data_IF_707785801023
#
_entry.id   IF_707785801023
#
_cell.length_a   1.000
_cell.length_b   1.000
_cell.length_c   1.000
_cell.angle_alpha   90.00
_cell.angle_beta   90.00
_cell.angle_gamma   90.00
#
_symmetry.space_group_name_H-M   'P 1'
#
loop_
_entity.id
_entity.type
_entity.pdbx_description
1 polymer ?
#
# COMPACT_ATOMS: atom_id res chain seq x y z
N UNK A 1 6.79 -11.94 13.12
CA UNK A 1 5.86 -10.52 13.08
C UNK A 1 6.50 -10.61 11.63
N UNK A 2 6.33 -9.54 10.62
CA UNK A 2 6.75 -8.55 9.89
C UNK A 2 8.20 -8.28 10.18
N UNK A 3 8.88 -8.62 9.50
CA UNK A 3 10.34 -8.06 9.53
C UNK A 3 11.28 -7.70 8.57
N UNK A 4 10.79 -8.02 7.51
CA UNK A 4 10.94 -7.18 6.03
C UNK A 4 10.27 -6.27 5.69
N UNK A 5 10.33 -4.94 5.70
CA UNK A 5 9.73 -3.47 5.70
C UNK A 5 10.68 -2.83 4.18
N UNK A 6 9.63 -2.48 3.15
CA UNK A 6 10.13 -1.93 2.31
C UNK A 6 9.38 0.03 2.04
N UNK A 7 9.93 0.66 2.56
CA UNK A 7 9.08 2.10 2.53
C UNK A 7 9.53 2.92 1.11
N UNK A 8 8.30 2.86 0.38
CA UNK A 8 8.94 3.54 -0.62
C UNK A 8 8.17 4.86 -0.59
N UNK A 9 9.32 6.22 -0.58
CA UNK A 9 9.14 7.48 -0.30
C UNK A 9 9.17 8.49 -1.54
N UNK A 10 8.54 9.59 -1.62
CA UNK A 10 8.29 10.71 -2.61
C UNK A 10 9.13 11.60 -2.46
N UNK A 11 9.13 12.96 -2.93
CA UNK A 11 10.01 14.22 -2.48
C UNK A 11 9.70 14.49 -0.78
N UNK A 12 10.76 15.41 -1.14
CA UNK A 12 10.51 15.92 0.38
C UNK A 12 10.94 14.70 1.74
N UNK A 13 11.53 13.90 1.74
CA UNK A 13 11.39 12.10 2.68
C UNK A 13 12.44 12.70 3.55
N UNK A 14 13.10 13.79 3.80
CA UNK A 14 14.53 13.93 4.79
C UNK A 14 13.78 13.93 5.95
N UNK A 15 12.76 14.27 6.44
CA UNK A 15 12.52 14.30 7.93
C UNK A 15 11.99 13.03 8.07
N UNK A 16 11.61 12.60 6.79
CA UNK A 16 10.88 10.62 7.18
C UNK A 16 12.21 10.12 7.78
N UNK A 17 13.27 10.14 6.90
CA UNK A 17 14.64 9.76 7.31
C UNK A 17 14.92 9.51 8.46
N UNK A 18 14.88 10.85 8.84
CA UNK A 18 15.31 11.43 10.02
C UNK A 18 14.88 10.99 11.55
N UNK A 19 13.56 10.41 11.16
CA UNK A 19 12.47 9.92 12.07
C UNK A 19 12.79 8.73 12.15
N UNK A 20 12.31 7.97 11.27
CA UNK A 20 12.80 6.35 10.71
C UNK A 20 14.03 6.01 11.21
N UNK A 21 15.13 6.63 10.73
CA UNK A 21 16.63 6.32 11.31
C UNK A 21 17.07 4.69 10.67
N UNK A 22 17.27 3.81 11.46
CA UNK A 22 17.91 2.71 11.11
C UNK A 22 17.00 1.73 11.58
N UNK A 23 15.88 1.90 11.91
CA UNK A 23 14.64 1.14 12.33
C UNK A 23 15.04 0.29 13.74
N UNK A 24 15.71 1.09 14.45
CA UNK A 24 16.06 0.34 16.03
C UNK A 24 15.24 -0.04 16.99
N UNK A 25 13.83 1.36 17.08
CA UNK A 25 12.76 1.39 17.49
C UNK A 25 11.78 0.10 17.31
N UNK A 26 12.19 -0.13 15.93
CA UNK A 26 11.00 -1.69 15.45
C UNK A 26 11.78 -2.60 15.63
N UNK A 27 12.83 -2.94 15.85
CA UNK A 27 13.41 -4.02 15.10
C UNK A 27 14.10 -4.52 14.25
N UNK A 28 14.38 -3.49 13.19
CA UNK A 28 14.27 -3.82 12.00
C UNK A 28 15.91 -3.48 11.80
N UNK A 29 16.18 -3.60 12.46
CA UNK A 29 17.79 -3.33 12.56
C UNK A 29 18.36 -4.84 12.10
N UNK A 30 18.48 -5.43 10.93
CA UNK A 30 18.11 -6.78 10.50
C UNK A 30 19.59 -6.93 9.39
N UNK A 31 20.93 -7.73 9.32
CA UNK A 31 21.59 -8.20 8.37
C UNK A 31 20.71 -8.84 7.09
N UNK A 32 19.95 -9.45 6.45
CA UNK A 32 18.54 -10.17 6.28
C UNK A 32 17.37 -9.52 6.35
N UNK A 33 16.89 -8.81 5.44
CA UNK A 33 15.58 -7.61 5.73
C UNK A 33 15.37 -6.33 6.68
N UNK A 34 14.56 -6.43 7.41
CA UNK A 34 14.58 -4.54 8.42
C UNK A 34 14.24 -3.51 7.41
N UNK A 35 14.47 -2.78 7.91
CA UNK A 35 14.31 -1.32 6.80
C UNK A 35 14.42 -0.87 5.54
N UNK A 36 14.00 -1.10 4.71
CA UNK A 36 14.45 -0.89 3.25
C UNK A 36 13.73 0.60 3.04
N UNK A 37 14.61 1.84 2.77
CA UNK A 37 14.19 2.64 2.24
C UNK A 37 14.58 2.90 0.87
N UNK A 38 13.23 3.04 -0.14
CA UNK A 38 13.55 2.73 -1.56
C UNK A 38 13.06 4.27 -2.12
N UNK A 39 14.25 5.06 -2.44
CA UNK A 39 13.99 6.64 -2.92
C UNK A 39 13.15 6.95 -4.26
N UNK A 40 12.65 8.02 -4.69
CA UNK A 40 11.74 7.98 -6.06
C UNK A 40 12.48 7.43 -7.25
N UNK A 41 14.15 7.79 -7.16
CA UNK A 41 14.75 7.88 -8.27
C UNK A 41 15.91 6.68 -8.03
N UNK A 42 15.64 5.61 -7.98
CA UNK A 42 16.09 4.05 -7.82
C UNK A 42 16.29 3.71 -9.24
N UNK A 43 16.23 4.40 -10.77
CA UNK A 43 16.65 3.92 -11.82
C UNK A 43 17.15 5.10 -12.75
N UNK A 44 17.78 4.85 -13.32
CA UNK A 44 18.55 5.94 -14.57
C UNK A 44 17.59 7.28 -14.99
N UNK A 45 16.48 7.37 -14.89
CA UNK A 45 15.27 8.48 -15.35
C UNK A 45 14.81 9.20 -14.42
N UNK A 46 15.15 10.04 -13.75
CA UNK A 46 14.94 11.31 -12.89
C UNK A 46 13.51 11.61 -12.97
N UNK A 47 12.51 10.54 -12.97
CA UNK A 47 11.25 10.60 -12.87
C UNK A 47 10.17 10.21 -11.43
N UNK A 48 9.59 11.10 -11.30
CA UNK A 48 8.95 10.61 -9.86
C UNK A 48 7.70 9.67 -10.44
N UNK A 49 7.26 8.85 -9.74
CA UNK A 49 6.37 8.26 -9.79
C UNK A 49 5.20 8.80 -9.89
N UNK A 50 4.18 8.45 -10.78
CA UNK A 50 2.93 9.16 -11.51
C UNK A 50 2.00 8.05 -10.33
N UNK A 51 2.28 6.99 -10.02
CA UNK A 51 1.07 5.79 -9.67
C UNK A 51 1.53 4.89 -8.91
N UNK A 52 0.94 4.30 -8.11
CA UNK A 52 1.42 2.72 -6.89
C UNK A 52 2.26 1.97 -7.61
N UNK A 53 1.31 1.87 -8.94
CA UNK A 53 2.25 0.57 -10.27
C UNK A 53 3.61 0.88 -10.45
N UNK A 54 3.53 1.93 -11.05
CA UNK A 54 5.22 2.36 -11.23
C UNK A 54 6.17 2.47 -10.30
N UNK A 55 5.85 2.91 -8.81
CA UNK A 55 6.49 2.83 -7.77
C UNK A 55 6.83 1.09 -7.32
N UNK A 56 5.69 -0.25 -7.61
CA UNK A 56 5.20 -1.28 -7.28
C UNK A 56 7.23 -1.44 -8.68
N UNK A 57 7.09 -1.63 -9.86
CA UNK A 57 7.47 -1.29 -10.83
C UNK A 57 8.97 -1.59 -10.23
N UNK A 58 9.38 -0.35 -10.06
CA UNK A 58 11.10 -0.10 -10.06
C UNK A 58 11.53 -0.77 -8.45
N UNK A 59 10.74 -1.62 -7.80
CA UNK A 59 10.90 -2.25 -6.85
C UNK A 59 11.01 -4.44 -7.31
N UNK A 60 10.68 -4.18 -8.58
CA UNK A 60 10.83 -5.87 -9.24
C UNK A 60 11.61 -6.35 -8.92
N UNK A 61 13.10 -6.07 -9.37
CA UNK A 61 14.43 -6.53 -8.63
C UNK A 61 14.47 -6.66 -7.74
N UNK A 62 14.55 -5.79 -6.86
CA UNK A 62 14.14 -6.27 -5.34
C UNK A 62 13.51 -7.60 -4.96
N UNK A 63 11.88 -7.37 -4.97
CA UNK A 63 11.17 -8.43 -4.60
C UNK A 63 11.40 -9.36 -4.86
N UNK A 64 11.56 -9.52 -6.63
CA UNK A 64 12.17 -11.13 -7.27
C UNK A 64 13.02 -11.84 -6.86
N UNK A 65 14.41 -10.95 -5.93
CA UNK A 65 15.08 -11.60 -4.52
C UNK A 65 15.13 -12.26 -3.26
N UNK A 66 13.56 -11.78 -2.92
CA UNK A 66 13.65 -11.84 -1.57
C UNK A 66 12.83 -14.06 -1.90
N UNK A 67 13.00 -14.16 -0.03
CA UNK A 67 12.59 -15.37 -0.25
C UNK A 67 11.15 -15.37 0.01
N UNK A 68 10.36 -14.33 0.33
CA UNK A 68 9.02 -14.29 0.68
C UNK A 68 8.37 -15.04 -0.18
N UNK A 69 7.16 -15.48 -0.19
CA UNK A 69 6.14 -15.76 -1.40
C UNK A 69 5.00 -14.73 -1.78
N UNK A 70 4.72 -13.94 -0.45
CA UNK A 70 3.81 -13.06 -0.16
C UNK A 70 3.92 -11.25 -0.26
N UNK A 71 3.62 -10.69 -0.18
CA UNK A 71 3.67 -9.13 0.10
C UNK A 71 2.87 -8.55 -0.08
N UNK A 72 2.77 -7.91 1.75
CA UNK A 72 1.60 -6.93 1.68
C UNK A 72 2.11 -5.66 1.11
N UNK A 73 0.78 -4.66 0.87
CA UNK A 73 1.20 -3.81 0.48
C UNK A 73 -0.19 -2.59 1.47
N UNK A 74 0.58 -1.70 1.76
CA UNK A 74 -0.33 -0.62 2.57
C UNK A 74 0.01 1.28 2.55
N UNK A 75 -1.16 1.65 2.08
CA UNK A 75 -0.29 3.26 2.53
C UNK A 75 -0.11 3.13 3.89
N UNK A 76 1.01 4.38 3.59
CA UNK A 76 1.30 4.80 5.48
C UNK A 76 0.15 5.90 6.36
N UNK A 77 -0.76 6.41 5.75
CA UNK A 77 -2.11 6.75 6.80
C UNK A 77 -3.17 5.99 6.75
N UNK A 78 -2.52 4.82 7.02
CA UNK A 78 -3.62 3.95 7.65
C UNK A 78 -2.74 3.02 9.12
N UNK A 79 -3.93 3.33 10.14
CA UNK A 79 -3.64 3.27 11.42
C UNK A 79 -5.10 1.79 11.59
N UNK A 80 -4.29 0.96 12.12
CA UNK A 80 -5.36 -0.41 12.34
C UNK A 80 -4.43 -1.14 13.69
N UNK A 81 -4.96 -1.71 14.42
CA UNK A 81 -5.14 -2.76 14.77
C UNK A 81 -5.26 -4.48 14.20
N UNK A 82 -4.88 -4.88 13.65
CA UNK A 82 -5.02 -6.26 13.13
C UNK A 82 -3.73 -7.37 12.89
N UNK A 83 -4.36 -8.35 12.73
CA UNK A 83 -3.38 -9.50 12.71
C UNK A 83 -3.31 -9.87 11.09
N UNK A 84 -2.08 -9.87 11.08
CA UNK A 84 -1.70 -9.61 8.60
C UNK A 84 -1.72 -11.39 9.05
N UNK A 85 -1.50 -12.10 10.05
CA UNK A 85 -1.67 -13.59 9.66
C UNK A 85 -3.26 -14.28 8.93
N UNK A 86 -4.20 -13.17 9.41
CA UNK A 86 -5.71 -13.55 9.11
C UNK A 86 -5.65 -13.26 7.87
N UNK A 87 -5.42 -12.37 7.33
CA UNK A 87 -5.27 -11.80 6.18
C UNK A 87 -4.53 -12.32 5.14
N UNK A 88 -3.09 -13.33 5.54
CA UNK A 88 -2.43 -13.88 4.65
C UNK A 88 -3.52 -15.78 4.53
N UNK A 89 -3.88 -16.07 5.65
CA UNK A 89 -4.68 -17.08 5.59
C UNK A 89 -5.70 -17.16 4.61
N UNK A 90 -6.66 -16.17 4.73
CA UNK A 90 -7.70 -15.88 4.09
C UNK A 90 -7.14 -15.85 2.21
N UNK A 91 -6.04 -15.05 2.09
CA UNK A 91 -5.44 -14.59 0.67
C UNK A 91 -4.94 -16.28 0.42
N UNK A 92 -4.56 -17.31 0.94
CA UNK A 92 -4.04 -18.43 0.72
C UNK A 92 -5.08 -19.62 0.49
N UNK A 93 -6.14 -19.95 1.54
CA UNK A 93 -7.74 -19.74 1.27
C UNK A 93 -8.44 -19.66 -0.24
N UNK A 94 -8.44 -18.46 -0.53
CA UNK A 94 -9.25 -18.18 -1.74
C UNK A 94 -8.22 -18.66 -3.05
N UNK A 95 -7.36 -18.80 -2.57
CA UNK A 95 -6.22 -19.08 -4.24
C UNK A 95 -6.36 -17.42 -5.03
N UNK A 96 -6.37 -16.62 -4.93
CA UNK A 96 -6.54 -15.19 -5.25
C UNK A 96 -5.07 -14.81 -5.74
N UNK A 97 -5.16 -14.32 -6.81
CA UNK A 97 -3.69 -13.62 -7.21
C UNK A 97 -3.33 -11.92 -6.06
N UNK A 98 -4.59 -11.52 -6.01
CA UNK A 98 -4.49 -10.58 -5.06
C UNK A 98 -5.86 -10.67 -4.04
N UNK A 99 -5.50 -10.17 -2.38
CA UNK A 99 -6.81 -10.33 -1.63
C UNK A 99 -6.84 -8.99 -1.43
N UNK A 100 -7.65 -7.95 -1.11
CA UNK A 100 -7.88 -6.76 -0.28
C UNK A 100 -8.67 -6.61 0.97
N UNK A 101 -8.14 -5.74 1.41
CA UNK A 101 -8.97 -5.89 2.87
C UNK A 101 -9.80 -4.50 2.50
N UNK A 102 -11.10 -4.30 2.71
CA UNK A 102 -12.21 -3.30 2.73
C UNK A 102 -13.10 -3.09 4.01
N UNK A 103 -13.13 -1.56 3.81
CA UNK A 103 -14.38 -1.60 5.46
C UNK A 103 -15.61 -1.23 4.69
N UNK A 104 -16.55 -1.99 4.87
CA UNK A 104 -17.77 -1.49 4.67
C UNK A 104 -18.22 -0.20 5.54
N UNK A 105 -18.73 0.97 4.63
CA UNK A 105 -19.38 1.98 5.80
C UNK A 105 -20.52 3.09 4.40
N UNK A 106 -20.88 3.81 4.71
CA UNK A 106 -21.26 4.99 3.86
C UNK A 106 -19.85 5.68 3.64
N UNK A 107 -20.25 6.21 2.31
CA UNK A 107 -19.30 7.89 2.28
C UNK A 107 -19.21 9.12 2.76
N UNK A 108 -18.51 9.22 3.91
CA UNK A 108 -18.56 10.34 4.59
C UNK A 108 -18.95 11.35 3.46
N UNK A 109 -20.26 12.51 3.97
CA UNK A 109 -20.43 13.52 3.29
C UNK A 109 -19.16 14.54 2.87
N UNK A 110 -18.44 14.61 3.33
CA UNK A 110 -16.89 15.38 3.50
C UNK A 110 -16.33 14.96 2.44
N UNK A 111 -16.02 13.64 2.16
CA UNK A 111 -15.26 13.22 1.17
C UNK A 111 -16.55 13.65 -0.28
N UNK A 112 -17.29 13.35 -0.31
CA UNK A 112 -18.64 13.93 -1.44
C UNK A 112 -18.45 15.47 -2.47
N UNK A 113 -18.31 16.38 -0.71
CA UNK A 113 -17.99 17.57 -1.16
C UNK A 113 -16.23 18.31 -1.71
N UNK A 114 -15.42 17.47 -1.03
CA UNK A 114 -14.39 17.82 -1.46
C UNK A 114 -13.66 16.77 -2.53
N UNK A 115 -14.34 15.87 -3.69
CA UNK A 115 -13.35 15.64 -4.28
C UNK A 115 -13.12 16.39 -5.37
N UNK A 116 -14.31 17.52 -6.04
CA UNK A 116 -13.48 18.33 -7.14
C UNK A 116 -12.64 18.89 -7.14
N UNK A 117 -11.45 19.20 -5.92
CA UNK A 117 -10.37 20.14 -5.58
C UNK A 117 -8.97 19.38 -5.22
N UNK A 118 -9.33 18.25 -5.07
CA UNK A 118 -8.35 17.79 -4.05
C UNK A 118 -7.96 16.07 -4.91
N UNK A 119 -6.75 16.06 -5.10
CA UNK A 119 -5.90 14.82 -5.67
C UNK A 119 -6.49 13.42 -5.23
N UNK A 120 -7.39 13.45 -3.83
CA UNK A 120 -7.47 12.15 -3.03
C UNK A 120 -8.28 11.45 -3.90
N UNK A 121 -8.01 10.25 -4.27
CA UNK A 121 -8.88 9.34 -4.32
C UNK A 121 -9.65 8.36 -3.68
N UNK A 122 -10.85 8.32 -3.61
CA UNK A 122 -11.56 7.55 -3.25
C UNK A 122 -12.56 6.10 -3.77
N UNK A 123 -12.19 4.92 -3.35
CA UNK A 123 -12.21 3.87 -4.09
C UNK A 123 -13.66 3.20 -3.35
N UNK A 124 -14.48 2.83 -4.21
CA UNK A 124 -15.65 2.04 -4.19
C UNK A 124 -15.45 0.64 -4.85
N UNK A 125 -15.65 -0.39 -4.22
CA UNK A 125 -15.80 -1.93 -4.90
C UNK A 125 -16.87 -2.12 -4.88
N UNK A 126 -17.83 -2.75 -6.09
CA UNK A 126 -18.56 -3.53 -6.97
C UNK A 126 -18.18 -4.81 -6.49
N UNK A 127 -19.04 -5.44 -5.48
CA UNK A 127 -18.65 -7.02 -5.11
C UNK A 127 -19.60 -8.15 -6.01
N UNK A 128 -19.08 -9.17 -6.22
CA UNK A 128 -19.73 -10.30 -6.53
C UNK A 128 -19.47 -11.25 -5.65
N UNK A 129 -20.37 -11.74 -4.88
CA UNK A 129 -19.97 -12.20 -3.70
C UNK A 129 -18.94 -12.13 -2.84
N UNK A 130 -17.76 -12.88 -2.59
CA UNK A 130 -16.34 -12.18 -2.10
C UNK A 130 -15.47 -11.50 -3.17
N UNK A 131 -15.96 -11.66 -4.94
CA UNK A 131 -14.66 -11.33 -5.45
C UNK A 131 -15.31 -9.97 -5.66
N UNK A 132 -14.08 -8.76 -6.21
CA UNK A 132 -14.23 -7.43 -7.00
C UNK A 132 -14.26 -8.03 -8.26
N UNK A 133 -15.29 -7.28 -8.45
CA UNK A 133 -16.29 -7.13 -9.85
C UNK A 133 -15.67 -5.50 -10.46
N UNK A 134 -15.56 -4.70 -9.82
CA UNK A 134 -15.59 -3.65 -10.33
C UNK A 134 -15.21 -2.49 -9.63
N UNK A 135 -14.32 -1.39 -9.73
CA UNK A 135 -13.33 -0.57 -9.12
C UNK A 135 -14.02 0.71 -9.57
N UNK A 136 -14.56 1.44 -8.65
CA UNK A 136 -15.28 3.01 -8.94
C UNK A 136 -14.13 4.07 -7.98
N UNK A 137 -14.17 4.82 -9.23
CA UNK A 137 -13.05 5.98 -8.40
C UNK A 137 -14.07 7.02 -8.18
N UNK A 138 -13.66 7.86 -7.31
CA UNK A 138 -14.86 8.78 -6.40
C UNK A 138 -16.30 8.56 -7.25
N UNK A 139 -16.69 7.70 -6.62
CA UNK A 139 -18.46 7.69 -7.52
C UNK A 139 -19.18 9.04 -6.65
N UNK A 140 -20.24 8.93 -7.11
CA UNK A 140 -21.25 9.85 -6.66
C UNK A 140 -22.43 9.51 -6.65
N UNK A 141 -23.34 10.16 -5.60
CA UNK A 141 -24.32 9.38 -5.17
C UNK A 141 -25.02 8.34 -6.26
N UNK A 142 -25.43 9.14 -7.45
CA UNK A 142 -25.60 8.87 -8.91
C UNK A 142 -25.15 7.40 -9.29
N UNK A 143 -24.40 6.74 -8.84
CA UNK A 143 -23.76 5.41 -9.43
C UNK A 143 -24.06 4.35 -9.09
N UNK A 144 -24.45 4.30 -7.86
CA UNK A 144 -24.96 3.04 -7.06
C UNK A 144 -26.19 2.10 -7.53
#
# INVERSE_FOLDING_TARGET
GIDNISIIVRKNYHSLLDHLGAGREWDLVRKNGGLNIVPPFAQKQVKVFEGRIEALESLRGYLLKQPQKYVIMTDANIAINFDFNELLDAHIKSGADVTMMYRKQEIPKAFIRQSRDRMDLYYALGMNGDRVSKIYINPTEEGR
#
